data_IF_026665312377
#
_entry.id   IF_026665312377
#
_cell.length_a   1.000
_cell.length_b   1.000
_cell.length_c   1.000
_cell.angle_alpha   90.00
_cell.angle_beta   90.00
_cell.angle_gamma   90.00
#
_symmetry.space_group_name_H-M   'P 1'
#
loop_
_entity.id
_entity.type
_entity.pdbx_description
1 polymer ?
#
# COMPACT_ATOMS: atom_id res chain seq x y z
N UNK A 1 -8.48 2.17 13.57
CA UNK A 1 -8.66 0.84 14.22
C UNK A 1 -7.68 -0.01 14.85
N UNK A 2 -6.45 0.26 13.99
CA UNK A 2 -4.80 -0.14 14.67
C UNK A 2 -5.03 0.14 15.83
N UNK A 3 -5.40 1.68 16.49
CA UNK A 3 -5.48 2.19 17.52
C UNK A 3 -6.13 1.27 18.37
N UNK A 4 -7.65 0.87 18.14
CA UNK A 4 -8.64 0.06 18.99
C UNK A 4 -7.97 -1.40 19.39
N UNK A 5 -7.22 -2.25 18.67
CA UNK A 5 -6.64 -3.53 18.95
C UNK A 5 -5.65 -3.08 19.94
N UNK A 6 -4.67 -2.13 20.07
CA UNK A 6 -3.40 -2.25 20.66
C UNK A 6 -4.20 -1.74 21.99
N UNK A 7 -5.10 -1.45 21.93
CA UNK A 7 -5.80 -0.82 24.20
C UNK A 7 -6.38 -2.15 24.11
N UNK A 8 -6.78 -3.15 23.40
CA UNK A 8 -7.19 -4.55 24.20
C UNK A 8 -6.48 -5.46 24.69
N UNK A 9 -4.95 -5.00 24.20
CA UNK A 9 -4.15 -6.28 24.34
C UNK A 9 -3.27 -5.94 25.32
N UNK A 10 -3.38 -4.65 25.69
CA UNK A 10 -2.60 -3.53 27.14
C UNK A 10 -2.45 -4.38 28.35
N UNK A 11 -3.94 -5.22 28.83
CA UNK A 11 -4.11 -5.32 30.07
C UNK A 11 -2.94 -6.40 30.48
N UNK A 12 -2.44 -6.94 30.17
CA UNK A 12 -1.24 -8.07 30.35
C UNK A 12 -0.04 -7.25 30.48
N UNK A 13 0.57 -6.79 29.51
CA UNK A 13 1.88 -6.09 29.73
C UNK A 13 2.17 -5.22 30.29
N UNK A 14 0.99 -4.60 30.96
CA UNK A 14 1.27 -3.22 31.90
C UNK A 14 1.27 -3.55 33.07
N UNK A 15 1.98 -4.83 33.58
CA UNK A 15 2.12 -5.09 35.45
C UNK A 15 3.19 -4.75 35.72
N UNK A 16 4.05 -4.46 34.74
CA UNK A 16 5.95 -4.44 35.22
C UNK A 16 5.69 -3.00 35.91
N UNK A 17 6.85 -2.69 36.64
CA UNK A 17 7.20 -1.31 37.19
C UNK A 17 7.44 -0.23 36.05
N UNK A 18 7.88 -0.77 35.13
CA UNK A 18 7.95 0.09 33.91
C UNK A 18 6.71 0.83 33.10
N UNK A 19 5.50 -0.51 33.03
CA UNK A 19 4.51 0.06 33.13
C UNK A 19 4.07 0.87 33.78
N UNK A 20 3.79 0.71 35.52
CA UNK A 20 3.44 1.58 36.15
C UNK A 20 4.12 3.55 35.85
N UNK A 21 5.47 3.75 36.07
CA UNK A 21 6.53 4.86 35.21
C UNK A 21 5.94 5.46 34.16
N UNK A 22 5.65 4.82 33.37
CA UNK A 22 4.80 4.93 31.86
C UNK A 22 3.34 5.78 32.18
N UNK A 23 2.82 5.02 32.76
CA UNK A 23 1.59 5.43 33.04
C UNK A 23 1.66 6.84 33.80
N UNK A 24 2.46 6.74 35.35
CA UNK A 24 2.78 7.88 35.85
C UNK A 24 2.97 9.49 34.74
N UNK A 25 3.97 9.38 34.14
CA UNK A 25 4.25 10.13 33.08
C UNK A 25 3.16 10.09 31.95
N UNK A 26 2.82 9.29 31.52
CA UNK A 26 1.69 9.47 30.67
C UNK A 26 0.03 10.44 31.04
N UNK A 27 0.28 11.14 32.57
CA UNK A 27 -0.98 11.90 33.13
C UNK A 27 -0.22 12.96 33.34
N UNK A 28 0.92 13.38 33.06
CA UNK A 28 1.49 14.74 33.73
C UNK A 28 2.20 15.78 32.26
N UNK A 29 2.37 15.23 30.83
CA UNK A 29 2.83 15.92 30.03
C UNK A 29 2.85 15.75 28.53
N UNK A 30 2.60 16.52 27.60
CA UNK A 30 2.95 16.83 26.63
C UNK A 30 3.75 15.93 25.78
N UNK A 31 5.22 16.35 25.99
CA UNK A 31 5.86 15.66 25.98
C UNK A 31 6.43 13.76 26.10
N UNK A 32 5.74 13.27 27.22
CA UNK A 32 5.40 12.20 27.25
C UNK A 32 4.32 10.71 26.51
N UNK A 33 3.39 12.28 25.90
CA UNK A 33 2.48 11.74 24.58
C UNK A 33 3.26 11.12 23.51
N UNK A 34 4.27 12.09 23.26
CA UNK A 34 5.22 11.83 22.38
C UNK A 34 6.04 11.15 22.12
N UNK A 35 6.58 10.88 23.49
CA UNK A 35 7.59 9.64 23.83
C UNK A 35 6.64 8.13 23.66
N UNK A 36 5.76 8.22 24.28
CA UNK A 36 4.73 7.03 24.30
C UNK A 36 4.47 6.53 22.75
N UNK A 37 4.23 7.65 21.86
CA UNK A 37 3.62 7.42 20.56
C UNK A 37 4.77 6.51 19.78
N UNK A 38 6.31 7.51 20.24
CA UNK A 38 7.63 7.01 19.66
C UNK A 38 7.91 4.97 19.95
N UNK A 39 7.78 5.51 21.50
CA UNK A 39 8.25 3.81 21.77
C UNK A 39 7.12 2.94 21.78
N UNK A 40 5.79 3.12 21.41
CA UNK A 40 4.82 2.12 21.03
C UNK A 40 4.99 1.80 19.09
N UNK A 41 5.54 2.93 18.84
CA UNK A 41 5.50 2.68 17.08
C UNK A 41 6.71 1.78 17.32
N UNK A 42 8.05 2.00 17.69
CA UNK A 42 9.16 1.39 17.75
C UNK A 42 9.04 0.06 18.29
N UNK A 43 8.48 -0.73 18.90
CA UNK A 43 7.78 -1.51 19.86
C UNK A 43 7.34 -2.58 18.39
N UNK A 44 6.27 -1.64 18.49
CA UNK A 44 4.98 -2.99 17.25
C UNK A 44 6.02 -3.18 15.92
N UNK A 45 6.67 -1.82 15.63
CA UNK A 45 7.21 -2.23 14.44
C UNK A 45 8.56 -3.63 14.23
N UNK A 46 9.59 -3.03 15.43
CA UNK A 46 9.93 -4.51 16.13
C UNK A 46 9.31 -5.82 15.85
N UNK A 47 7.92 -5.79 16.75
CA UNK A 47 7.64 -7.27 16.85
C UNK A 47 6.51 -7.22 15.26
N UNK A 48 6.07 -6.59 14.82
CA UNK A 48 5.61 -7.11 13.03
C UNK A 48 6.52 -7.10 12.28
N UNK A 49 7.86 -6.57 11.77
CA UNK A 49 9.02 -6.85 11.33
C UNK A 49 9.43 -8.30 11.79
N UNK A 50 9.68 -8.75 12.62
CA UNK A 50 10.43 -10.12 13.32
C UNK A 50 8.94 -11.11 13.24
N UNK A 51 7.76 -10.85 12.84
CA UNK A 51 6.54 -12.08 12.34
C UNK A 51 6.59 -12.23 10.82
N UNK A 52 7.00 -10.83 10.43
CA UNK A 52 7.49 -11.16 9.11
C UNK A 52 8.63 -12.41 8.65
N UNK A 53 9.89 -11.50 9.27
CA UNK A 53 10.58 -12.44 9.43
C UNK A 53 10.77 -14.00 9.66
N UNK A 54 10.20 -14.18 10.78
CA UNK A 54 10.01 -15.80 11.15
C UNK A 54 8.70 -16.18 9.66
N UNK A 55 7.72 -15.70 9.55
CA UNK A 55 6.72 -16.01 8.20
C UNK A 55 7.69 -16.47 6.94
N UNK A 56 8.23 -15.59 6.14
CA UNK A 56 9.11 -15.80 5.38
C UNK A 56 10.48 -16.90 5.72
N UNK A 57 10.81 -16.41 6.68
CA UNK A 57 12.36 -17.51 6.77
C UNK A 57 12.18 -18.91 6.91
N UNK A 58 10.81 -19.67 7.17
CA UNK A 58 10.14 -20.76 7.27
C UNK A 58 10.30 -21.50 6.09
N UNK A 59 10.82 -20.65 4.74
CA UNK A 59 10.39 -21.14 3.50
C UNK A 59 12.19 -20.89 2.70
N UNK A 60 12.95 -20.81 3.70
CA UNK A 60 14.84 -20.72 3.27
C UNK A 60 15.24 -22.40 4.06
N UNK A 61 15.92 -22.47 2.81
CA UNK A 61 16.46 -23.76 3.05
C UNK A 61 17.96 -23.55 3.50
N UNK A 62 18.68 -24.22 4.66
CA UNK A 62 20.06 -24.05 5.18
C UNK A 62 20.76 -25.06 4.45
N UNK A 63 21.48 -25.11 3.25
CA UNK A 63 22.48 -25.79 2.96
C UNK A 63 23.69 -25.78 3.48
N UNK A 64 24.32 -26.95 3.66
CA UNK A 64 26.14 -26.59 4.26
C UNK A 64 27.22 -26.10 3.01
N UNK A 65 26.61 -25.71 2.07
CA UNK A 65 27.41 -25.38 1.01
C UNK A 65 28.14 -23.87 1.14
N UNK A 66 29.40 -24.00 0.90
CA UNK A 66 30.62 -22.92 1.47
C UNK A 66 29.72 -22.16 0.26
N UNK A 67 29.02 -20.60 0.69
CA UNK A 67 28.93 -19.78 -0.24
C UNK A 67 29.94 -18.76 -0.33
N UNK A 68 31.04 -19.02 -1.39
CA UNK A 68 32.01 -18.00 -2.12
C UNK A 68 31.46 -16.35 -1.21
N UNK A 69 32.00 -15.53 -1.24
CA UNK A 69 32.16 -13.85 -0.89
C UNK A 69 31.36 -13.27 -2.41
N UNK A 70 30.22 -13.23 -2.34
CA UNK A 70 29.79 -12.61 -3.33
C UNK A 70 30.27 -11.42 -4.42
N UNK A 71 30.87 -11.03 -5.71
CA UNK A 71 31.51 -10.17 -5.74
C UNK A 71 30.23 -8.96 -6.41
N UNK A 72 29.18 -9.12 -6.61
CA UNK A 72 27.94 -8.25 -6.81
C UNK A 72 26.53 -9.16 -5.49
N UNK A 73 26.16 -7.76 -5.19
CA UNK A 73 24.68 -7.85 -4.42
C UNK A 73 23.55 -7.64 -5.75
N UNK A 74 22.37 -8.23 -5.47
CA UNK A 74 21.41 -8.05 -5.72
C UNK A 74 20.38 -7.62 -4.74
N UNK A 75 19.62 -6.85 -4.58
CA UNK A 75 18.53 -6.79 -3.71
C UNK A 75 17.15 -6.79 -4.44
N UNK A 76 16.51 -7.82 -4.04
CA UNK A 76 15.01 -8.30 -4.36
C UNK A 76 13.92 -7.73 -3.71
N UNK A 77 13.45 -7.15 -4.26
CA UNK A 77 12.07 -6.63 -3.34
C UNK A 77 10.97 -8.19 -3.61
N UNK A 78 10.11 -8.57 -2.44
CA UNK A 78 9.40 -10.19 -3.48
C UNK A 78 7.84 -9.64 -2.24
N UNK A 79 7.39 -9.90 -3.31
CA UNK A 79 5.39 -10.02 -3.11
C UNK A 79 5.39 -11.37 -3.39
N UNK A 80 5.37 -12.11 -2.80
CA UNK A 80 5.37 -14.19 -3.04
C UNK A 80 4.61 -14.77 -2.42
N UNK A 81 3.70 -14.08 -1.40
CA UNK A 81 2.80 -14.74 -0.60
C UNK A 81 3.29 -15.10 0.87
N UNK A 82 4.70 -14.95 1.08
CA UNK A 82 4.87 -15.22 2.51
C UNK A 82 4.58 -14.45 3.59
N UNK A 83 4.62 -12.96 3.45
CA UNK A 83 4.04 -12.15 4.09
C UNK A 83 3.14 -11.54 3.53
N UNK A 84 2.26 -11.19 4.17
CA UNK A 84 0.79 -10.20 4.02
C UNK A 84 1.09 -8.78 3.93
N UNK A 85 1.28 -8.08 2.62
CA UNK A 85 2.07 -6.64 2.52
C UNK A 85 0.45 -5.71 1.91
N UNK A 86 -0.76 -6.19 2.07
CA UNK A 86 -1.85 -5.38 1.86
C UNK A 86 -2.04 -5.09 0.51
N UNK A 87 -2.91 -4.17 0.19
CA UNK A 87 -3.17 -3.53 -1.16
C UNK A 87 -1.81 -2.98 -2.26
N UNK A 88 -2.11 -2.39 -3.51
CA UNK A 88 -1.49 -2.02 -4.27
C UNK A 88 -0.32 -1.30 -3.68
N UNK A 89 -0.99 -0.17 -2.98
CA UNK A 89 -0.97 0.88 -2.36
C UNK A 89 0.85 1.02 -1.20
N UNK A 90 -0.15 -0.31 -0.07
CA UNK A 90 1.07 -1.17 0.32
C UNK A 90 2.33 -1.41 -0.46
N UNK A 91 2.01 -2.30 -0.60
CA UNK A 91 2.87 -2.71 -1.81
C UNK A 91 3.82 -1.92 -2.77
N UNK A 92 3.49 -0.85 -3.49
CA UNK A 92 3.81 0.01 -4.33
C UNK A 92 4.91 0.93 -3.39
N UNK A 93 4.60 1.38 -1.64
CA UNK A 93 5.57 2.21 -0.98
C UNK A 93 6.35 1.71 -1.19
N UNK A 94 6.66 -0.02 -0.43
CA UNK A 94 8.02 -0.53 0.08
C UNK A 94 8.55 -1.09 -1.18
N UNK A 95 8.04 -1.30 -2.90
CA UNK A 95 8.88 -1.27 -3.86
C UNK A 95 9.69 -0.07 -4.03
N UNK A 96 8.86 1.25 -3.87
CA UNK A 96 9.62 2.24 -4.39
C UNK A 96 10.72 2.92 -3.26
N UNK A 97 10.63 2.56 -2.14
CA UNK A 97 11.25 3.11 -1.05
C UNK A 97 12.88 2.20 -1.07
N UNK A 98 12.35 0.93 -1.62
CA UNK A 98 13.73 -0.16 -1.32
C UNK A 98 14.43 0.13 -2.82
N UNK A 99 13.57 0.89 -3.95
CA UNK A 99 14.26 1.15 -5.07
C UNK A 99 14.89 2.01 -4.62
N UNK A 100 14.74 3.12 -4.61
CA UNK A 100 15.23 4.51 -3.76
C UNK A 100 16.74 4.31 -2.97
N UNK A 101 16.54 3.06 -2.13
CA UNK A 101 18.03 3.05 -1.39
C UNK A 101 18.41 2.22 -2.15
N UNK A 102 18.61 1.84 -2.68
CA UNK A 102 19.51 0.19 -3.73
C UNK A 102 20.06 1.84 -5.10
N UNK A 103 18.76 2.44 -5.20
CA UNK A 103 19.68 3.83 -5.99
C UNK A 103 20.64 4.45 -5.80
N UNK A 104 20.47 4.46 -4.31
CA UNK A 104 21.46 5.72 -3.83
C UNK A 104 22.71 4.76 -3.52
N UNK A 105 22.50 3.79 -3.39
CA UNK A 105 24.05 3.23 -2.77
C UNK A 105 24.49 2.38 -3.61
N UNK A 106 24.07 2.38 -5.37
CA UNK A 106 24.34 1.61 -6.36
C UNK A 106 24.81 0.04 -6.29
N UNK A 107 23.51 -0.25 -5.60
CA UNK A 107 23.25 -1.88 -5.70
C UNK A 107 22.10 -2.03 -6.78
N UNK A 108 22.37 -3.34 -7.39
CA UNK A 108 21.46 -3.80 -8.21
C UNK A 108 20.13 -4.31 -7.71
N UNK A 109 18.75 -3.67 -8.12
CA UNK A 109 17.44 -3.98 -7.89
C UNK A 109 16.76 -4.93 -8.77
N UNK A 110 16.25 -5.43 -7.94
CA UNK A 110 14.77 -6.57 -8.71
C UNK A 110 13.33 -6.88 -7.63
N UNK A 111 12.61 -6.85 -8.63
CA UNK A 111 11.45 -6.99 -8.42
C UNK A 111 10.73 -8.14 -8.27
N UNK A 112 10.56 -9.57 -7.83
CA UNK A 112 9.75 -10.86 -7.76
C UNK A 112 8.27 -10.79 -6.79
N UNK A 113 7.37 -10.41 -7.92
CA UNK A 113 5.68 -9.77 -7.61
C UNK A 113 5.18 -10.82 -7.93
N UNK A 114 4.81 -12.50 -7.42
CA UNK A 114 4.44 -13.38 -8.26
C UNK A 114 2.63 -13.54 -7.28
N UNK A 115 2.68 -13.06 -6.26
CA UNK A 115 1.35 -13.23 -5.61
C UNK A 115 0.83 -11.74 -5.14
N UNK A 116 -0.79 -11.83 -4.85
CA UNK A 116 -1.41 -12.94 -5.86
C UNK A 116 -1.40 -13.40 -7.31
N UNK A 117 -0.68 -12.50 -8.21
CA UNK A 117 -0.75 -12.58 -9.70
C UNK A 117 0.90 -11.64 -9.94
N UNK A 118 0.84 -12.18 -11.21
CA UNK A 118 2.40 -11.80 -11.78
C UNK A 118 1.86 -10.45 -11.94
N UNK A 119 3.00 -9.04 -11.52
CA UNK A 119 3.22 -7.95 -11.67
C UNK A 119 2.99 -7.61 -13.23
N UNK A 120 3.71 -8.29 -13.81
CA UNK A 120 4.12 -8.10 -15.38
C UNK A 120 2.61 -8.73 -16.04
N UNK A 121 1.75 -8.82 -15.75
CA UNK A 121 0.13 -8.65 -16.44
C UNK A 121 -0.06 -7.48 -17.06
N UNK A 122 0.76 -6.55 -15.59
CA UNK A 122 -0.51 -5.31 -15.55
C UNK A 122 0.38 -3.83 -15.57
N UNK A 123 1.76 -4.29 -15.03
CA UNK A 123 3.52 -3.30 -15.47
C UNK A 123 4.54 -3.62 -15.97
N UNK A 124 5.04 -3.31 -16.84
CA UNK A 124 6.19 -3.50 -17.37
C UNK A 124 7.41 -2.68 -17.12
N UNK A 125 8.73 -3.09 -16.93
CA UNK A 125 9.69 -2.05 -17.41
C UNK A 125 9.99 -1.42 -17.63
N UNK A 126 9.93 0.54 -17.63
CA UNK A 126 10.03 1.31 -18.15
C UNK A 126 11.37 1.72 -18.85
N UNK A 127 11.90 2.34 -17.58
CA UNK A 127 13.77 2.70 -18.22
C UNK A 127 14.61 1.83 -17.48
N UNK A 128 14.26 0.87 -16.18
CA UNK A 128 14.92 0.62 -15.08
C UNK A 128 14.51 -1.08 -15.58
N UNK A 129 15.16 -2.20 -15.98
CA UNK A 129 14.98 -3.35 -16.34
C UNK A 129 14.89 -4.05 -14.15
N UNK A 130 13.59 -3.81 -13.69
CA UNK A 130 13.56 -4.82 -12.62
C UNK A 130 13.16 -6.19 -12.56
N UNK A 131 12.99 -6.71 -13.85
CA UNK A 131 12.92 -7.99 -13.68
C UNK A 131 13.47 -9.31 -13.15
N UNK A 132 13.39 -10.48 -12.73
CA UNK A 132 13.89 -11.38 -12.16
C UNK A 132 13.24 -12.80 -12.43
N UNK A 133 13.41 -13.94 -12.99
CA UNK A 133 13.16 -15.16 -13.26
C UNK A 133 12.85 -15.76 -11.72
N UNK A 134 11.63 -16.70 -11.54
CA UNK A 134 11.56 -17.16 -10.15
C UNK A 134 12.70 -18.25 -9.90
N UNK A 135 13.06 -18.56 -11.17
CA UNK A 135 14.42 -19.61 -10.49
C UNK A 135 16.05 -19.14 -10.50
N UNK A 136 16.03 -17.66 -10.63
CA UNK A 136 16.80 -16.76 -10.34
C UNK A 136 16.74 -16.43 -8.89
N UNK A 137 15.69 -16.25 -7.87
CA UNK A 137 15.54 -16.62 -6.57
C UNK A 137 15.99 -17.56 -5.66
N UNK A 138 16.90 -17.52 -4.77
CA UNK A 138 17.18 -18.45 -4.12
C UNK A 138 17.07 -18.20 -2.99
N UNK A 139 16.13 -19.39 -2.50
CA UNK A 139 15.34 -19.34 -0.88
C UNK A 139 16.46 -19.92 -0.14
N UNK A 140 17.50 -20.08 0.28
CA UNK A 140 18.46 -20.74 0.98
C UNK A 140 19.57 -19.49 1.79
N UNK A 141 19.85 -20.13 3.31
CA UNK A 141 20.66 -19.24 4.14
C UNK A 141 22.00 -18.82 3.44
N UNK A 142 22.61 -19.93 2.60
CA UNK A 142 23.94 -19.56 2.28
C UNK A 142 24.54 -18.50 1.64
N UNK A 143 23.13 -18.33 0.25
CA UNK A 143 22.77 -17.21 -0.90
C UNK A 143 22.07 -15.57 0.03
N UNK A 144 20.85 -16.35 0.53
CA UNK A 144 20.20 -15.10 0.40
C UNK A 144 20.03 -14.55 2.01
N UNK A 145 20.18 -13.31 2.44
CA UNK A 145 19.91 -12.58 3.85
C UNK A 145 18.33 -12.29 3.56
N UNK A 146 17.64 -12.38 4.50
CA UNK A 146 16.31 -11.73 4.72
C UNK A 146 16.33 -10.70 5.75
N UNK A 147 15.61 -9.39 5.17
CA UNK A 147 15.24 -7.93 5.71
C UNK A 147 13.76 -8.24 5.50
N UNK A 148 13.08 -7.61 7.29
CA UNK A 148 11.85 -7.64 7.17
C UNK A 148 11.85 -5.99 7.90
N UNK A 149 10.70 -5.08 7.11
CA UNK A 149 10.56 -3.81 7.88
C UNK A 149 8.97 -3.62 7.33
N UNK A 150 8.44 -3.90 8.63
CA UNK A 150 6.82 -3.95 8.56
C UNK A 150 6.24 -2.62 9.29
N UNK A 151 6.08 -1.37 8.86
CA UNK A 151 5.56 -0.19 9.40
C UNK A 151 5.68 0.89 8.59
N UNK A 152 4.49 1.97 8.08
CA UNK A 152 5.18 2.74 7.46
C UNK A 152 5.27 4.11 8.72
N UNK A 153 5.88 5.16 8.69
CA UNK A 153 6.42 6.16 9.01
C UNK A 153 5.53 7.55 8.71
N UNK A 154 5.27 8.02 10.23
CA UNK A 154 4.41 8.83 10.56
C UNK A 154 4.97 10.07 10.63
N UNK A 155 5.88 10.23 10.21
CA UNK A 155 6.99 11.47 10.56
C UNK A 155 8.53 11.57 9.63
N UNK A 156 9.21 12.17 9.20
CA UNK A 156 9.80 12.48 8.54
C UNK A 156 11.10 11.82 9.15
N UNK A 157 11.34 11.70 10.53
CA UNK A 157 12.38 11.21 11.47
C UNK A 157 12.35 9.63 11.17
N UNK A 158 10.99 8.97 10.85
CA UNK A 158 10.61 8.16 11.40
C UNK A 158 11.02 7.16 9.95
N UNK A 159 10.44 7.88 9.02
CA UNK A 159 11.39 7.45 7.39
C UNK A 159 12.71 7.42 7.08
N UNK A 160 13.27 8.77 7.92
CA UNK A 160 14.67 8.55 8.03
C UNK A 160 15.40 7.32 8.32
N UNK A 161 14.85 7.16 9.59
CA UNK A 161 15.38 5.89 10.49
C UNK A 161 15.40 4.69 9.79
N UNK A 162 13.77 4.48 8.82
CA UNK A 162 13.45 3.21 8.47
C UNK A 162 14.61 3.24 6.78
N UNK A 163 14.91 4.67 6.39
CA UNK A 163 15.97 4.24 5.32
C UNK A 163 16.97 4.12 5.55
N UNK A 164 17.67 4.38 7.19
CA UNK A 164 19.13 4.44 7.17
C UNK A 164 19.09 2.59 7.88
N UNK A 165 18.27 1.81 8.17
CA UNK A 165 17.96 0.53 9.21
C UNK A 165 17.82 -0.11 7.66
N UNK A 166 17.38 0.65 6.46
CA UNK A 166 17.33 -0.81 5.36
C UNK A 166 18.29 -0.56 4.34
N UNK A 167 18.91 0.99 4.74
CA UNK A 167 20.74 1.14 4.13
C UNK A 167 21.60 0.30 4.57
N UNK A 168 21.68 0.54 5.99
CA UNK A 168 22.38 -0.33 6.60
C UNK A 168 23.01 -1.64 6.84
N UNK A 169 21.33 -2.23 6.72
CA UNK A 169 21.47 -3.69 6.44
C UNK A 169 21.96 -4.39 5.31
N UNK A 170 21.66 -3.81 3.97
CA UNK A 170 22.10 -3.89 3.08
C UNK A 170 23.30 -3.78 2.78
N UNK A 171 23.62 -2.77 3.16
CA UNK A 171 25.91 -2.81 3.43
C UNK A 171 25.97 -3.65 3.65
N UNK A 172 26.09 -4.05 5.38
CA UNK A 172 26.64 -4.80 6.13
C UNK A 172 25.89 -6.39 5.49
N UNK A 173 25.77 -6.97 5.11
CA UNK A 173 25.14 -8.14 4.63
C UNK A 173 26.13 -8.55 3.49
N UNK A 174 26.63 -9.65 3.23
CA UNK A 174 27.92 -10.26 2.74
C UNK A 174 27.06 -11.68 1.74
N UNK A 175 25.64 -11.46 1.69
CA UNK A 175 24.95 -12.50 0.86
C UNK A 175 25.26 -11.76 -0.35
N UNK A 176 24.42 -13.04 -1.25
CA UNK A 176 24.70 -12.54 -2.72
C UNK A 176 22.94 -11.64 -3.27
N UNK A 177 21.91 -12.43 -2.42
CA UNK A 177 20.87 -12.25 -3.00
C UNK A 177 20.38 -11.37 -1.60
N UNK A 178 19.96 -10.25 -1.23
CA UNK A 178 19.33 -9.58 -0.20
C UNK A 178 17.19 -10.04 -0.40
N UNK A 179 16.83 -10.12 0.07
CA UNK A 179 15.30 -11.06 0.04
C UNK A 179 14.58 -9.64 0.83
N UNK A 180 13.64 -8.63 0.38
CA UNK A 180 13.37 -7.42 1.56
C UNK A 180 11.97 -7.99 1.38
N UNK A 181 11.18 -7.70 2.61
CA UNK A 181 9.43 -7.50 2.68
C UNK A 181 9.39 -6.29 3.77
N UNK A 182 9.02 -5.50 2.49
CA UNK A 182 8.82 -3.76 3.23
C UNK A 182 7.00 -3.03 2.98
N UNK A 183 6.53 -2.68 4.01
CA UNK A 183 5.42 -1.74 3.25
C UNK A 183 6.26 -0.24 3.75
N UNK A 184 7.63 -0.29 4.75
CA UNK A 184 7.51 1.43 4.58
C UNK A 184 7.61 2.18 3.59
N UNK A 185 7.33 3.77 3.58
CA UNK A 185 7.52 4.70 2.88
C UNK A 185 8.02 6.04 3.13
N UNK A 186 9.39 5.41 2.91
CA UNK A 186 10.33 6.90 3.25
C UNK A 186 10.40 7.44 1.45
N UNK A 187 10.00 7.29 0.33
CA UNK A 187 10.08 7.51 -0.71
C UNK A 187 8.71 8.91 -1.57
N UNK A 188 7.67 8.83 -0.62
CA UNK A 188 6.33 10.17 -0.75
C UNK A 188 6.78 11.44 -0.80
N UNK A 189 7.92 11.87 -0.15
CA UNK A 189 8.92 13.22 0.08
C UNK A 189 9.75 13.48 -1.09
N UNK A 190 10.41 12.38 -1.64
CA UNK A 190 11.76 12.10 -2.46
C UNK A 190 11.59 11.74 -3.87
N UNK A 191 11.26 12.03 -4.78
CA UNK A 191 10.82 11.29 -6.22
C UNK A 191 10.35 10.29 -6.47
N UNK A 192 8.85 10.23 -5.75
CA UNK A 192 7.79 9.33 -6.10
C UNK A 192 7.60 9.37 -7.14
N UNK A 193 7.39 9.87 -8.20
CA UNK A 193 7.17 10.47 -9.59
C UNK A 193 8.21 9.87 -10.31
N UNK A 194 9.22 10.55 -9.91
CA UNK A 194 10.55 9.66 -10.99
C UNK A 194 10.83 8.28 -10.69
N UNK A 195 10.85 7.96 -9.17
CA UNK A 195 10.88 6.33 -9.10
C UNK A 195 9.59 5.77 -9.83
N UNK A 196 8.64 5.97 -9.70
CA UNK A 196 7.59 5.44 -10.23
C UNK A 196 7.37 5.31 -11.77
N UNK A 197 7.94 6.00 -12.16
CA UNK A 197 7.87 6.64 -13.71
C UNK A 197 9.30 5.61 -14.38
N UNK A 198 10.02 5.25 -14.23
CA UNK A 198 11.52 4.85 -13.98
C UNK A 198 11.19 3.59 -14.29
N UNK A 199 10.62 2.82 -12.75
CA UNK A 199 10.20 1.40 -13.08
C UNK A 199 9.30 1.04 -13.70
N UNK A 200 7.76 1.56 -13.65
CA UNK A 200 6.91 1.37 -14.31
C UNK A 200 6.22 1.77 -15.74
N UNK A 201 5.59 0.74 -16.44
CA UNK A 201 4.50 1.33 -17.93
C UNK A 201 3.69 0.66 -17.86
N UNK A 202 2.93 0.72 -17.74
CA UNK A 202 1.32 0.09 -18.37
C UNK A 202 1.64 -1.36 -19.05
N UNK A 203 1.21 -1.91 -19.07
CA UNK A 203 1.45 -3.40 -20.48
C UNK A 203 0.27 -2.87 -21.74
N UNK A 204 0.58 -3.23 -22.56
CA UNK A 204 -0.24 -2.96 -23.64
C UNK A 204 -1.76 -3.22 -23.66
N UNK A 205 -1.86 -4.17 -23.32
CA UNK A 205 -3.32 -4.89 -22.58
C UNK A 205 -4.10 -3.73 -21.76
N UNK A 206 -3.19 -3.36 -20.39
CA UNK A 206 -3.97 -2.33 -20.00
C UNK A 206 -4.16 -1.11 -20.36
N UNK A 207 -2.83 -0.43 -21.25
CA UNK A 207 -3.07 0.30 -21.76
C UNK A 207 -3.97 1.03 -22.84
N UNK A 208 -4.45 -0.48 -23.42
CA UNK A 208 -5.76 -0.55 -23.93
C UNK A 208 -6.87 -0.30 -23.57
N UNK A 209 -7.20 -0.68 -22.33
CA UNK A 209 -8.19 -0.66 -21.46
C UNK A 209 -8.56 1.06 -20.86
N UNK A 210 -7.00 1.80 -20.41
CA UNK A 210 -7.05 2.52 -20.01
C UNK A 210 -8.19 3.56 -21.15
N UNK A 211 -6.98 3.87 -22.44
CA UNK A 211 -7.50 4.04 -23.68
C UNK A 211 -9.03 4.23 -23.63
N UNK A 212 -9.52 3.10 -23.78
CA UNK A 212 -11.05 2.80 -23.80
C UNK A 212 -11.51 3.65 -22.49
N UNK A 213 -11.47 3.69 -21.26
CA UNK A 213 -11.76 4.35 -19.85
C UNK A 213 -11.53 6.06 -20.69
N UNK A 214 -10.69 6.53 -20.90
CA UNK A 214 -10.09 8.05 -21.27
C UNK A 214 -11.16 8.37 -22.13
N UNK A 215 -11.13 7.47 -23.26
CA UNK A 215 -12.18 7.89 -24.56
C UNK A 215 -13.77 7.76 -23.87
N UNK A 216 -14.17 7.40 -22.99
CA UNK A 216 -15.74 7.60 -22.26
C UNK A 216 -15.82 8.69 -20.94
N UNK A 217 -14.84 8.47 -20.43
CA UNK A 217 -14.94 9.61 -19.45
C UNK A 217 -14.09 11.24 -20.23
N UNK A 218 -14.09 10.89 -21.22
CA UNK A 218 -13.09 12.06 -21.22
C UNK A 218 -11.63 12.90 -20.81
N UNK A 219 -10.45 13.67 -20.97
CA UNK A 219 -9.44 13.64 -20.70
C UNK A 219 -9.07 14.26 -19.74
N UNK A 220 -10.27 15.52 -19.56
CA UNK A 220 -10.33 16.68 -18.57
C UNK A 220 -11.61 16.23 -17.48
N UNK A 221 -11.32 15.52 -16.22
CA UNK A 221 -11.72 14.81 -15.36
C UNK A 221 -11.23 14.80 -13.67
N UNK A 222 -12.26 14.65 -12.49
CA UNK A 222 -11.55 15.06 -11.86
C UNK A 222 -11.64 13.32 -10.59
N UNK A 223 -11.07 12.89 -9.86
CA UNK A 223 -11.64 11.26 -9.30
C UNK A 223 -11.56 11.76 -7.78
N UNK A 224 -12.96 11.17 -7.63
CA UNK A 224 -13.25 10.65 -5.96
C UNK A 224 -13.19 9.45 -5.54
N UNK A 225 -12.41 8.89 -4.51
CA UNK A 225 -12.34 7.69 -3.80
C UNK A 225 -12.71 7.63 -2.18
N UNK A 226 -13.62 6.65 -2.64
CA UNK A 226 -13.58 5.95 -1.22
C UNK A 226 -13.34 4.93 -0.96
N UNK A 227 -13.22 4.35 0.49
CA UNK A 227 -13.29 3.07 1.00
C UNK A 227 -13.38 2.47 2.17
N UNK A 228 -15.30 1.94 2.50
CA UNK A 228 -16.14 1.34 3.15
C UNK A 228 -15.44 0.27 3.92
N UNK A 229 -14.50 -0.63 3.47
CA UNK A 229 -14.23 -1.64 4.08
C UNK A 229 -15.26 -2.38 4.08
N UNK A 230 -16.10 -2.60 5.31
CA UNK A 230 -17.29 -3.52 4.66
C UNK A 230 -18.39 -2.62 5.73
N UNK A 231 -18.42 -1.43 5.71
CA UNK A 231 -19.48 -0.32 6.76
C UNK A 231 -20.36 -0.30 5.67
N UNK A 232 -20.75 -0.71 4.38
CA UNK A 232 -21.86 -0.97 3.79
C UNK A 232 -22.03 -2.20 3.22
N UNK A 233 -21.29 -3.55 4.04
CA UNK A 233 -21.89 -4.78 4.28
C UNK A 233 -21.98 -5.65 2.86
N UNK A 234 -20.57 -5.02 1.95
CA UNK A 234 -20.51 -5.45 0.64
C UNK A 234 -19.25 -5.45 -0.17
N UNK A 235 -18.07 -5.98 0.96
CA UNK A 235 -16.38 -5.83 0.60
C UNK A 235 -16.18 -6.54 1.83
N UNK A 236 -15.48 -7.62 1.24
CA UNK A 236 -14.32 -8.76 1.92
C UNK A 236 -12.80 -8.24 2.29
N UNK A 237 -12.51 -7.93 3.17
CA UNK A 237 -11.40 -7.33 3.69
C UNK A 237 -10.39 -8.75 5.06
N UNK A 238 -9.40 -8.07 4.49
CA UNK A 238 -8.84 -8.97 6.17
C UNK A 238 -8.89 -8.20 7.38
N UNK A 239 -9.29 -6.82 7.15
CA UNK A 239 -9.78 -5.95 8.78
C UNK A 239 -10.97 -6.68 8.79
N UNK A 240 -11.34 -7.61 9.60
CA UNK A 240 -12.93 -7.94 9.72
C UNK A 240 -13.55 -6.73 10.41
N UNK A 241 -14.38 -6.16 9.90
CA UNK A 241 -15.19 -5.15 10.01
C UNK A 241 -17.03 -5.37 10.00
N UNK A 242 -17.35 -5.28 10.82
CA UNK A 242 -18.73 -5.67 10.94
C UNK A 242 -19.91 -4.86 10.10
N UNK A 243 -20.78 -4.95 9.05
CA UNK A 243 -21.30 -3.91 8.83
C UNK A 243 -22.59 -3.09 9.49
N UNK A 244 -22.18 -2.03 9.33
CA UNK A 244 -23.45 -0.77 10.01
C UNK A 244 -24.89 -1.58 9.87
N UNK A 245 -25.69 -1.12 10.82
CA UNK A 245 -27.13 -1.21 11.16
C UNK A 245 -27.74 -0.53 9.79
N UNK A 246 -28.71 -1.50 9.27
CA UNK A 246 -29.33 -0.67 8.38
C UNK A 246 -30.08 0.82 7.93
N UNK A 247 -30.13 1.53 8.96
CA UNK A 247 -30.52 3.09 9.05
C UNK A 247 -29.47 3.54 8.52
N UNK A 248 -28.14 3.25 9.45
CA UNK A 248 -26.81 4.04 9.48
C UNK A 248 -26.07 3.71 8.22
N UNK A 249 -26.52 2.61 7.48
CA UNK A 249 -25.87 2.32 5.99
C UNK A 249 -26.57 3.10 4.86
N UNK A 250 -27.96 3.76 5.15
CA UNK A 250 -28.49 4.17 3.91
C UNK A 250 -28.01 5.86 4.29
N UNK A 251 -28.05 6.21 5.90
CA UNK A 251 -27.34 7.48 6.04
C UNK A 251 -25.61 7.85 5.41
N UNK A 252 -24.58 6.61 5.74
CA UNK A 252 -23.75 6.76 5.07
C UNK A 252 -23.83 7.07 3.93
N UNK A 253 -24.04 6.31 3.05
CA UNK A 253 -24.86 6.12 1.41
C UNK A 253 -24.96 7.35 0.76
N UNK A 254 -26.02 7.82 1.80
CA UNK A 254 -26.90 9.18 0.78
C UNK A 254 -26.33 10.20 1.21
N UNK A 255 -24.97 9.96 2.23
CA UNK A 255 -24.20 11.77 2.70
C UNK A 255 -22.33 11.06 1.94
N UNK A 256 -22.71 10.13 1.37
CA UNK A 256 -21.93 9.88 0.16
C UNK A 256 -21.46 10.50 -0.99
N UNK A 257 -23.16 9.71 -1.60
CA UNK A 257 -23.23 10.01 -2.63
C UNK A 257 -23.98 11.61 -2.85
N UNK A 258 -24.52 12.57 -1.72
CA UNK A 258 -24.22 13.55 -1.96
C UNK A 258 -22.95 14.86 -2.25
N UNK A 259 -21.92 14.30 -1.63
CA UNK A 259 -20.42 14.87 -1.70
C UNK A 259 -20.26 14.90 -2.85
N UNK A 260 -20.64 13.94 -3.70
CA UNK A 260 -20.18 13.47 -5.31
C UNK A 260 -21.34 14.70 -5.90
N UNK A 261 -22.44 14.86 -5.57
CA UNK A 261 -23.03 15.84 -6.06
C UNK A 261 -22.16 17.49 -5.82
N UNK A 262 -22.18 17.41 -5.01
CA UNK A 262 -21.70 19.26 -4.57
C UNK A 262 -20.10 18.82 -5.47
N UNK A 263 -19.54 17.53 -5.23
CA UNK A 263 -18.12 17.81 -6.24
C UNK A 263 -18.77 18.03 -7.75
N UNK A 264 -19.45 17.56 -8.21
CA UNK A 264 -20.29 17.75 -9.61
C UNK A 264 -20.40 19.91 -9.64
N UNK A 265 -21.01 19.97 -8.75
CA UNK A 265 -21.46 21.43 -8.69
C UNK A 265 -20.14 22.47 -8.77
N UNK A 266 -19.32 22.05 -8.17
CA UNK A 266 -17.59 22.61 -7.70
C UNK A 266 -16.59 22.82 -8.93
N UNK A 267 -17.19 21.26 -10.01
CA UNK A 267 -16.59 21.20 -11.04
C UNK A 267 -17.12 20.41 -12.33
N UNK A 268 -18.57 21.78 -12.93
CA UNK A 268 -19.88 21.90 -13.72
C UNK A 268 -19.12 21.16 -15.22
N UNK A 269 -17.58 21.07 -15.44
CA UNK A 269 -17.90 21.09 -16.61
C UNK A 269 -16.72 19.87 -17.00
N UNK A 270 -16.43 19.16 -16.11
CA UNK A 270 -15.53 17.75 -15.51
C UNK A 270 -16.23 16.40 -15.46
N UNK A 271 -15.94 15.51 -16.24
CA UNK A 271 -16.83 14.18 -15.57
C UNK A 271 -15.96 13.80 -14.07
N UNK A 272 -16.98 13.07 -13.18
CA UNK A 272 -16.14 12.62 -12.08
C UNK A 272 -15.93 10.92 -12.04
N UNK A 273 -14.41 10.34 -12.43
CA UNK A 273 -13.86 9.18 -12.03
C UNK A 273 -14.52 8.96 -10.11
N UNK A 274 -15.44 7.53 -10.55
CA UNK A 274 -15.82 7.44 -9.19
C UNK A 274 -14.92 6.35 -8.71
N UNK A 275 -13.90 5.61 -7.84
CA UNK A 275 -13.37 4.72 -7.10
C UNK A 275 -13.94 3.80 -5.83
N UNK A 276 -14.13 3.14 -5.86
CA UNK A 276 -14.60 2.35 -4.37
C UNK A 276 -14.26 0.74 -4.01
N UNK A 277 -14.21 0.50 -3.27
CA UNK A 277 -14.52 -0.88 -2.62
C UNK A 277 -16.14 -1.27 -2.38
N UNK A 278 -17.06 -0.38 -2.68
CA UNK A 278 -18.37 -0.71 -1.88
C UNK A 278 -19.07 -0.60 -3.63
N UNK A 279 -19.57 -2.14 -3.90
CA UNK A 279 -20.66 -1.98 -5.00
C UNK A 279 -21.82 -1.38 -4.75
N UNK A 280 -22.14 -1.33 -3.75
CA UNK A 280 -23.71 -0.53 -3.22
C UNK A 280 -23.59 1.35 -3.67
N UNK A 281 -22.33 1.53 -3.26
CA UNK A 281 -22.04 3.00 -3.58
C UNK A 281 -22.08 3.48 -5.00
N UNK A 282 -20.99 2.50 -5.48
CA UNK A 282 -20.95 2.44 -7.32
C UNK A 282 -22.24 2.19 -7.92
N UNK A 283 -23.17 1.40 -7.39
CA UNK A 283 -24.21 1.54 -8.37
C UNK A 283 -25.06 2.70 -7.88
N UNK A 284 -24.89 3.47 -6.80
CA UNK A 284 -25.73 4.56 -6.56
C UNK A 284 -24.97 5.86 -7.31
N UNK A 285 -23.89 6.10 -7.55
CA UNK A 285 -23.42 6.95 -8.34
C UNK A 285 -23.12 6.97 -9.65
N UNK A 286 -23.46 5.70 -10.35
CA UNK A 286 -23.26 5.36 -11.71
C UNK A 286 -24.28 5.70 -12.35
N UNK A 287 -25.56 6.15 -11.35
CA UNK A 287 -26.52 7.06 -12.24
C UNK A 287 -26.48 8.08 -13.01
N UNK A 288 -25.75 8.83 -12.23
CA UNK A 288 -25.72 10.32 -12.62
C UNK A 288 -25.06 10.12 -14.13
N UNK A 289 -25.01 11.46 -15.06
CA UNK A 289 -24.96 11.09 -16.41
C UNK A 289 -23.17 11.99 -15.96
N UNK A 290 -22.73 12.51 -15.26
CA UNK A 290 -21.35 13.18 -14.99
C UNK A 290 -20.36 12.27 -14.31
N UNK A 291 -20.86 11.08 -13.90
CA UNK A 291 -20.19 9.96 -13.09
C UNK A 291 -19.47 9.25 -14.24
N UNK A 292 -18.50 8.38 -14.18
CA UNK A 292 -17.84 7.32 -14.28
C UNK A 292 -17.48 6.45 -13.44
N UNK A 293 -17.90 5.06 -13.76
CA UNK A 293 -17.03 4.20 -12.78
C UNK A 293 -17.06 3.07 -13.83
N UNK A 294 -15.20 2.28 -13.44
CA UNK A 294 -15.08 1.02 -14.28
C UNK A 294 -15.58 -0.16 -13.54
N UNK A 295 -16.08 -0.58 -14.57
CA UNK A 295 -16.86 -1.84 -14.32
C UNK A 295 -15.59 -2.78 -13.75
N UNK A 296 -16.07 -4.10 -13.15
CA UNK A 296 -15.22 -5.02 -11.98
C UNK A 296 -15.34 -4.91 -10.67
N UNK A 297 -14.90 -6.18 -10.07
CA UNK A 297 -15.36 -6.25 -8.87
C UNK A 297 -13.55 -5.74 -8.10
N UNK A 298 -13.76 -4.94 -7.00
CA UNK A 298 -12.21 -4.87 -6.53
C UNK A 298 -12.29 -6.09 -5.53
N UNK A 299 -10.93 -6.52 -5.50
CA UNK A 299 -10.63 -7.81 -4.46
C UNK A 299 -9.25 -7.33 -3.35
N UNK A 300 -9.29 -7.64 -2.35
CA UNK A 300 -8.30 -7.40 -1.62
C UNK A 300 -6.46 -8.37 -1.67
N UNK A 301 -6.24 -8.02 -2.19
CA UNK A 301 -4.61 -8.99 -2.64
C UNK A 301 -4.55 -9.60 -1.61
N UNK A 302 -4.94 -9.77 -0.49
CA UNK A 302 -4.30 -10.30 0.92
C UNK A 302 -5.29 -12.41 0.69
N UNK A 303 -6.42 -11.60 0.54
CA UNK A 303 -7.12 -12.57 0.57
C UNK A 303 -6.85 -13.64 -0.34
N UNK A 304 -6.88 -14.48 0.02
CA UNK A 304 -6.99 -16.15 -1.14
C UNK A 304 -8.11 -15.97 -1.77
N UNK A 305 -7.93 -15.67 -3.00
CA UNK A 305 -8.98 -16.16 -4.01
C UNK A 305 -8.37 -17.23 -5.19
N UNK A 306 -9.34 -18.28 -5.43
CA UNK A 306 -8.79 -19.08 -6.13
C UNK A 306 -9.04 -18.70 -7.90
N UNK A 307 -9.81 -17.62 -8.07
CA UNK A 307 -9.33 -16.94 -9.37
C UNK A 307 -7.97 -16.03 -9.22
N UNK A 308 -7.14 -16.48 -10.62
CA UNK A 308 -6.20 -15.70 -10.35
C UNK A 308 -6.15 -14.64 -12.13
N UNK A 309 -7.64 -14.93 -12.23
CA UNK A 309 -7.35 -14.26 -13.97
C UNK A 309 -7.42 -12.91 -14.00
N UNK A 310 -6.42 -12.24 -14.89
CA UNK A 310 -6.29 -11.08 -15.24
C UNK A 310 -7.36 -10.12 -14.58
N UNK A 311 -8.55 -10.12 -15.55
CA UNK A 311 -9.74 -9.55 -14.90
C UNK A 311 -9.79 -8.81 -13.99
N UNK A 312 -9.83 -10.46 -12.73
CA UNK A 312 -9.90 -9.70 -11.74
C UNK A 312 -8.99 -8.68 -10.71
N UNK A 313 -8.04 -8.65 -11.31
CA UNK A 313 -7.26 -7.73 -10.60
C UNK A 313 -7.12 -6.30 -11.68
N UNK A 314 -7.38 -6.52 -12.80
CA UNK A 314 -7.38 -5.00 -13.74
C UNK A 314 -8.01 -4.22 -13.59
N UNK A 315 -9.36 -3.97 -12.69
CA UNK A 315 -10.04 -2.95 -12.10
C UNK A 315 -8.72 -2.12 -10.82
N UNK A 316 -7.78 -2.88 -9.91
CA UNK A 316 -6.93 -2.50 -9.45
C UNK A 316 -6.08 -1.20 -10.14
N UNK A 317 -5.26 -1.86 -10.99
CA UNK A 317 -4.43 -0.95 -12.06
C UNK A 317 -5.40 0.14 -12.70
N UNK A 318 -6.55 -0.29 -13.48
CA UNK A 318 -7.03 0.43 -13.95
C UNK A 318 -7.43 2.18 -13.07
N UNK A 319 -8.13 1.75 -12.50
CA UNK A 319 -8.48 2.61 -11.25
C UNK A 319 -7.28 3.52 -10.84
N UNK A 320 -6.16 2.91 -10.37
CA UNK A 320 -5.07 3.37 -9.85
C UNK A 320 -4.68 4.80 -10.82
N UNK A 321 -4.47 4.03 -11.89
CA UNK A 321 -3.62 4.98 -13.18
C UNK A 321 -4.99 5.79 -13.65
N UNK A 322 -5.89 5.75 -13.86
CA UNK A 322 -6.73 6.83 -14.46
C UNK A 322 -6.74 7.85 -12.83
N UNK A 323 -6.89 7.37 -11.51
CA UNK A 323 -6.81 8.10 -10.80
C UNK A 323 -5.65 8.89 -10.52
N UNK A 324 -4.23 8.71 -11.13
CA UNK A 324 -3.44 9.23 -11.59
C UNK A 324 -3.20 10.25 -12.51
N UNK A 325 -4.13 9.87 -13.73
CA UNK A 325 -3.78 10.99 -14.52
C UNK A 325 -5.03 12.24 -14.27
N UNK A 326 -5.92 12.35 -13.30
CA UNK A 326 -6.99 13.06 -12.89
C UNK A 326 -6.38 14.46 -12.44
N UNK A 327 -6.89 15.44 -13.35
CA UNK A 327 -6.74 17.03 -12.89
C UNK A 327 -6.62 17.50 -11.16
N UNK A 328 -7.22 17.04 -10.61
CA UNK A 328 -7.89 17.02 -9.13
C UNK A 328 -8.04 15.46 -8.45
N UNK A 329 -7.87 14.93 -7.52
CA UNK A 329 -8.24 13.99 -6.55
C UNK A 329 -8.65 14.19 -5.50
N UNK A 330 -9.70 13.43 -4.85
CA UNK A 330 -10.40 13.84 -4.13
C UNK A 330 -10.73 11.97 -2.93
N UNK A 331 -10.42 12.55 -1.96
CA UNK A 331 -10.83 11.23 -1.06
C UNK A 331 -11.97 11.64 0.13
N UNK A 332 -13.16 10.69 -0.03
CA UNK A 332 -13.95 10.55 1.06
C UNK A 332 -13.53 10.57 2.43
N UNK A 333 -14.07 11.17 3.34
CA UNK A 333 -13.69 10.68 4.81
C UNK A 333 -14.76 10.52 6.02
N UNK A 334 -14.81 10.09 6.49
CA UNK A 334 -15.87 9.94 7.80
C UNK A 334 -15.09 9.37 8.55
N UNK A 335 -16.20 8.95 9.91
CA UNK A 335 -15.85 7.71 10.56
C UNK A 335 -16.03 6.87 10.21
N UNK A 336 -16.15 6.24 9.51
CA UNK A 336 -17.32 4.69 8.70
C UNK A 336 -16.54 4.77 7.29
N UNK A 337 -15.98 5.67 7.00
CA UNK A 337 -15.22 5.85 5.67
C UNK A 337 -13.81 6.13 5.58
N UNK A 338 -12.50 4.97 5.80
CA UNK A 338 -11.36 4.96 6.02
C UNK A 338 -10.30 5.57 5.21
N UNK A 339 -9.93 6.41 5.75
CA UNK A 339 -8.38 7.18 4.90
C UNK A 339 -7.92 6.06 4.28
N UNK A 340 -8.18 5.84 3.45
CA UNK A 340 -7.27 5.27 2.36
C UNK A 340 -6.32 6.00 1.66
N UNK A 341 -4.34 5.08 1.67
CA UNK A 341 -3.26 5.75 1.18
C UNK A 341 -3.42 5.45 -0.34
N UNK A 342 -4.66 4.66 -1.15
CA UNK A 342 -4.20 4.47 -2.33
C UNK A 342 -4.70 5.66 -3.58
N UNK A 343 -5.50 6.28 -3.52
CA UNK A 343 -5.67 7.42 -4.05
C UNK A 343 -4.64 8.39 -3.67
N UNK A 344 -4.07 8.75 -2.32
CA UNK A 344 -2.68 9.75 -2.30
C UNK A 344 -1.45 8.76 -2.63
N UNK A 345 -1.39 7.83 -3.26
CA UNK A 345 -0.08 7.12 -3.57
C UNK A 345 -0.33 7.93 -5.46
N UNK A 346 -2.03 7.39 -5.54
CA UNK A 346 -1.75 7.90 -7.56
C UNK A 346 -1.32 9.21 -7.69
N UNK A 347 -1.64 10.38 -6.19
CA UNK A 347 -1.81 11.31 -6.78
C UNK A 347 -0.25 12.09 -7.00
N UNK A 348 0.59 10.91 -6.16
CA UNK A 348 2.17 11.03 -6.49
C UNK A 348 2.73 10.93 -7.81
N UNK A 349 2.00 10.00 -8.48
CA UNK A 349 2.41 9.42 -9.63
C UNK A 349 3.06 10.82 -10.80
N UNK A 350 2.15 11.29 -10.99
CA UNK A 350 2.23 13.06 -12.06
C UNK A 350 2.14 13.71 -10.97
N UNK A 351 2.14 14.01 -9.75
CA UNK A 351 2.09 15.00 -8.76
C UNK A 351 0.75 15.91 -9.07
N UNK A 352 -0.34 15.39 -9.17
CA UNK A 352 -1.71 15.51 -9.33
C UNK A 352 -1.97 16.39 -7.95
N UNK A 353 -2.77 17.46 -7.73
CA UNK A 353 -3.19 18.01 -6.52
C UNK A 353 -4.23 16.61 -5.64
N UNK A 354 -3.90 16.98 -4.37
CA UNK A 354 -4.84 15.79 -3.76
C UNK A 354 -5.55 16.76 -2.35
N UNK A 355 -6.90 16.21 -2.10
CA UNK A 355 -8.11 16.72 -1.24
C UNK A 355 -8.74 15.76 -0.65
N UNK A 356 -8.44 16.07 0.53
CA UNK A 356 -9.57 14.97 2.08
C UNK A 356 -10.93 15.83 1.96
N UNK A 357 -12.24 15.38 1.41
CA UNK A 357 -13.16 15.87 2.11
C UNK A 357 -14.02 15.22 3.01
N UNK A 358 -13.83 15.74 4.33
CA UNK A 358 -14.28 14.82 5.46
C UNK A 358 -15.89 15.93 6.05
N UNK A 359 -16.72 15.13 6.24
CA UNK A 359 -17.68 15.46 6.34
C UNK A 359 -18.86 14.51 7.38
#
# INVERSE_FOLDING_TARGET
MYYYVIIYNKSKFMSTLFGRALRYIQRHTKQALYANRFYNWYIFSRKLSRLWYEAANKHYANSMAYSERAQSKTVIFLCNGFVEHGGWGDRLKGILSTYAVCKNIGVDFRLSFTSPFPLTDYLVPNTYDWTISDDEVIYDRTVSDVITLEIGAETDWQARKQYDYLKENILRSSARQIHVYTNAHFAYNHGFSELFNELFKPTERLRVSLEKCKRELGYDYVSVSSRFINSLGDFEDTQKMNALPQPLRQQLLDRCVEQVRLLHESNPNSRILVCSDSSTFLNAVSAFPYTYVYSGRMVHFDINNPDHSYELYEKTFVDFMLIAEATHIYRLETRWVRNSGFPYAASKVYGHPFHSICF
#
